data_IF_521284869979
#
_entry.id   IF_521284869979
#
_cell.length_a   1.000
_cell.length_b   1.000
_cell.length_c   1.000
_cell.angle_alpha   90.00
_cell.angle_beta   90.00
_cell.angle_gamma   90.00
#
_symmetry.space_group_name_H-M   'P 1'
#
loop_
_entity.id
_entity.type
_entity.pdbx_description
1 polymer ?
#
# COMPACT_ATOMS: atom_id res chain seq x y z
N UNK A 1 0.74 -0.18 8.17
CA UNK A 1 0.81 -1.46 9.01
C UNK A 1 -0.81 -2.38 8.70
N UNK A 2 -1.49 -1.63 8.33
CA UNK A 2 -3.01 -2.66 8.01
C UNK A 2 -2.74 -3.49 6.71
N UNK A 3 -2.08 -2.97 5.71
CA UNK A 3 -1.63 -3.50 4.62
C UNK A 3 -0.78 -4.97 5.13
N UNK A 4 0.06 -5.16 5.89
CA UNK A 4 1.03 -6.32 6.48
C UNK A 4 0.22 -6.80 7.25
N UNK A 5 -0.50 -6.24 8.10
CA UNK A 5 -1.39 -7.42 9.17
C UNK A 5 -2.65 -7.89 8.29
N UNK A 6 -3.22 -7.58 7.10
CA UNK A 6 -4.03 -8.49 6.15
C UNK A 6 -3.37 -9.36 4.91
N UNK A 7 -2.12 -9.72 5.35
CA UNK A 7 -1.24 -10.57 4.70
C UNK A 7 -0.88 -10.17 3.50
N UNK A 8 -1.26 -8.69 2.72
CA UNK A 8 -1.59 -8.44 1.63
C UNK A 8 0.01 -8.01 1.49
N UNK A 9 1.00 -9.58 1.04
CA UNK A 9 2.58 -9.55 1.04
C UNK A 9 2.87 -9.35 -0.69
N UNK A 10 1.53 -9.99 -1.37
CA UNK A 10 2.20 -9.93 -3.02
C UNK A 10 1.51 -8.48 -3.99
N UNK A 11 2.43 -8.28 -4.95
CA UNK A 11 2.18 -7.16 -5.49
C UNK A 11 0.43 -7.48 -6.18
N UNK A 12 -0.47 -6.22 -6.27
CA UNK A 12 -1.66 -6.02 -6.51
C UNK A 12 -2.54 -6.61 -5.18
N UNK A 13 -2.07 -7.40 -4.08
CA UNK A 13 -3.01 -7.27 -2.84
C UNK A 13 -3.38 -6.20 -2.61
N UNK A 14 -4.43 -5.83 -2.26
CA UNK A 14 -5.29 -4.33 -1.80
C UNK A 14 -5.78 -4.81 -0.30
N UNK A 15 -6.02 -3.55 0.05
CA UNK A 15 -6.94 -3.86 1.54
C UNK A 15 -7.61 -2.53 1.52
N UNK A 16 -8.59 -2.18 2.26
CA UNK A 16 -9.23 -0.42 2.41
C UNK A 16 -9.51 -1.12 4.28
N UNK A 17 -9.48 0.25 4.58
CA UNK A 17 -9.91 0.14 5.91
C UNK A 17 -10.62 1.34 6.55
N UNK A 18 -11.73 0.72 7.38
CA UNK A 18 -12.70 2.13 7.61
C UNK A 18 -12.57 2.25 8.72
N UNK A 19 -12.40 4.06 9.02
CA UNK A 19 -12.73 4.22 10.33
C UNK A 19 -12.93 5.84 10.35
N UNK A 20 -12.79 6.71 11.19
CA UNK A 20 -13.07 7.95 11.28
C UNK A 20 -12.32 8.97 9.79
N UNK A 21 -11.96 8.04 8.58
CA UNK A 21 -11.46 7.95 7.41
C UNK A 21 -11.58 6.65 6.37
N UNK A 22 -11.65 6.85 5.61
CA UNK A 22 -11.27 5.71 4.61
C UNK A 22 -9.88 5.59 3.55
N UNK A 23 -8.91 4.25 3.82
CA UNK A 23 -7.65 4.21 3.65
C UNK A 23 -7.53 3.13 3.25
N UNK A 24 -7.67 3.43 1.84
CA UNK A 24 -7.49 2.06 0.08
C UNK A 24 -5.57 2.38 0.23
N UNK A 25 -4.98 1.08 0.61
CA UNK A 25 -3.77 0.41 -0.08
C UNK A 25 -3.76 -1.01 -1.05
N UNK A 26 -3.12 -0.51 -2.15
CA UNK A 26 -2.22 -1.76 -2.64
C UNK A 26 -1.20 -1.82 -3.03
N UNK A 27 -0.60 -3.12 -2.53
CA UNK A 27 1.04 -3.18 -2.82
C UNK A 27 1.59 -3.05 -4.06
N UNK A 28 2.35 -2.44 -4.23
CA UNK A 28 3.12 -2.74 -6.01
C UNK A 28 4.41 -3.11 -5.72
N UNK A 29 4.90 -4.11 -4.56
CA UNK A 29 5.84 -5.00 -4.90
C UNK A 29 7.19 -4.23 -4.22
N UNK A 30 8.34 -4.24 -4.51
CA UNK A 30 9.57 -3.44 -4.68
C UNK A 30 10.07 -2.32 -5.48
N UNK A 31 8.50 -1.98 -6.45
CA UNK A 31 8.33 -0.98 -7.36
C UNK A 31 7.34 0.11 -6.95
N UNK A 32 8.44 1.46 -6.73
CA UNK A 32 7.62 2.29 -6.85
C UNK A 32 6.92 2.96 -7.12
N UNK A 33 5.86 2.73 -7.68
CA UNK A 33 4.78 3.42 -9.04
C UNK A 33 4.52 4.60 -8.84
N UNK A 34 4.80 5.63 -9.34
CA UNK A 34 3.82 6.73 -9.67
C UNK A 34 2.50 6.58 -10.27
N UNK A 35 1.18 7.21 -9.39
CA UNK A 35 -0.18 7.15 -9.83
C UNK A 35 -0.29 8.66 -11.05
N UNK A 36 -1.04 8.10 -11.98
CA UNK A 36 -1.65 8.59 -12.98
C UNK A 36 -3.39 9.03 -12.98
N UNK A 37 -3.87 8.54 -11.57
CA UNK A 37 -5.45 8.75 -11.14
C UNK A 37 -5.23 9.10 -9.82
N UNK A 38 -4.23 10.15 -9.62
CA UNK A 38 -4.77 10.86 -7.81
C UNK A 38 -4.22 10.24 -6.55
N UNK A 39 -3.36 8.52 -6.79
CA UNK A 39 -3.21 8.08 -5.58
C UNK A 39 -1.64 8.60 -5.14
N UNK A 40 -1.88 8.43 -3.82
CA UNK A 40 -0.19 8.85 -3.60
C UNK A 40 0.80 6.92 -3.42
N UNK A 41 1.86 7.28 -3.79
CA UNK A 41 2.96 6.17 -3.56
C UNK A 41 3.65 6.23 -2.38
N UNK A 42 3.21 5.42 -1.27
CA UNK A 42 3.82 5.18 -0.05
C UNK A 42 4.99 4.15 0.24
N UNK A 43 5.52 4.00 1.41
CA UNK A 43 5.92 2.63 1.64
C UNK A 43 5.34 1.66 2.55
N UNK A 44 4.58 0.27 1.61
CA UNK A 44 3.73 -0.38 2.32
C UNK A 44 4.49 -1.29 3.54
N UNK A 45 6.33 -1.45 3.35
CA UNK A 45 6.79 -2.57 4.94
C UNK A 45 8.12 -2.16 3.89
N UNK A 46 9.04 -2.16 5.55
CA UNK A 46 10.70 -2.55 4.65
C UNK A 46 11.13 -3.75 5.91
N UNK A 47 11.23 -4.68 4.92
CA UNK A 47 11.97 -6.08 5.61
C UNK A 47 13.28 -6.76 5.41
N UNK A 48 13.82 -7.31 6.05
CA UNK A 48 15.18 -8.18 5.24
C UNK A 48 15.78 -6.94 4.68
N UNK A 49 16.19 -5.86 4.80
CA UNK A 49 16.63 -4.52 3.78
C UNK A 49 16.10 -4.56 2.51
N UNK A 50 14.69 -5.20 2.72
CA UNK A 50 14.10 -4.96 0.88
C UNK A 50 12.80 -3.56 1.71
N UNK A 51 12.21 -3.10 0.88
CA UNK A 51 11.41 -1.80 0.72
C UNK A 51 10.29 -2.30 -0.13
N UNK A 52 8.52 -2.21 0.02
CA UNK A 52 7.93 -2.69 -0.49
C UNK A 52 7.48 -1.49 -0.72
N UNK A 53 6.76 -0.87 -1.52
CA UNK A 53 5.67 0.16 -1.50
C UNK A 53 4.20 -0.13 -2.01
N UNK A 54 3.15 0.63 -2.06
CA UNK A 54 2.09 1.04 -1.87
C UNK A 54 1.63 1.94 -2.47
N UNK A 55 0.55 1.72 -3.80
CA UNK A 55 -0.69 3.18 -3.69
C UNK A 55 -1.56 3.07 -2.70
N UNK A 56 -1.44 4.60 -2.09
CA UNK A 56 -2.78 4.63 -1.23
C UNK A 56 -3.77 5.82 -1.69
N UNK A 57 -5.20 5.02 -1.17
CA UNK A 57 -6.24 6.21 -1.90
C UNK A 57 -6.81 6.97 -0.16
N UNK A 58 -6.69 7.61 0.15
CA UNK A 58 -7.43 8.34 1.40
C UNK A 58 -8.83 9.29 0.99
N UNK A 59 -9.47 9.01 1.95
CA UNK A 59 -10.99 9.77 1.44
C UNK A 59 -11.31 10.19 3.22
#
# INVERSE_FOLDING_TARGET
AALFGQCCFTPGDAKNTYGTGCFLLMNTGETAMESEHGLVTTIAVGLDGRVQYALEGSI
#
